data_IF_683034490465
#
_entry.id   IF_683034490465
#
_cell.length_a   1.000
_cell.length_b   1.000
_cell.length_c   1.000
_cell.angle_alpha   90.00
_cell.angle_beta   90.00
_cell.angle_gamma   90.00
#
_symmetry.space_group_name_H-M   'P 1'
#
loop_
_entity.id
_entity.type
_entity.pdbx_description
1 polymer ?
#
# COMPACT_ATOMS: atom_id res chain seq x y z
N UNK A 1 13.14 -30.35 -10.01
CA UNK A 1 12.09 -30.27 -9.31
C UNK A 1 11.97 -31.28 -8.18
N UNK A 2 12.73 -31.28 -7.05
CA UNK A 2 12.39 -32.54 -6.57
C UNK A 2 11.45 -32.34 -5.16
N UNK A 3 10.31 -32.99 -5.06
CA UNK A 3 9.38 -33.17 -4.64
C UNK A 3 10.01 -33.48 -3.00
N UNK A 4 9.97 -32.79 -2.06
CA UNK A 4 10.71 -32.91 -0.61
C UNK A 4 8.93 -33.42 0.33
N UNK A 5 8.67 -34.45 -0.36
CA UNK A 5 7.73 -35.25 0.97
C UNK A 5 8.10 -35.60 2.02
N UNK A 6 7.92 -34.68 3.30
CA UNK A 6 7.71 -34.94 4.86
C UNK A 6 7.97 -36.61 4.98
N UNK A 7 8.96 -37.34 5.52
CA UNK A 7 8.71 -38.33 6.31
C UNK A 7 7.64 -38.73 7.16
N UNK A 8 6.87 -38.01 7.39
CA UNK A 8 6.12 -38.17 8.04
C UNK A 8 4.52 -37.97 7.77
N UNK A 9 4.71 -38.20 6.42
CA UNK A 9 3.50 -37.57 5.93
C UNK A 9 2.74 -36.55 5.93
N UNK A 10 1.36 -35.69 5.46
CA UNK A 10 1.12 -34.38 6.49
C UNK A 10 0.38 -34.93 7.53
N UNK A 11 0.08 -33.93 8.13
CA UNK A 11 0.13 -33.96 9.46
C UNK A 11 -1.53 -33.87 9.18
N UNK A 12 -2.44 -34.67 10.70
CA UNK A 12 -3.92 -34.86 10.32
C UNK A 12 -4.80 -33.44 10.50
N UNK A 13 -5.42 -33.36 9.33
CA UNK A 13 -6.04 -31.89 8.99
C UNK A 13 -6.84 -32.04 10.50
N UNK A 14 -6.84 -30.42 11.16
CA UNK A 14 -7.24 -30.19 12.17
C UNK A 14 -8.43 -29.35 11.93
N UNK A 15 -9.48 -29.03 12.00
CA UNK A 15 -10.76 -28.16 12.27
C UNK A 15 -10.33 -26.78 12.96
N UNK A 16 -11.01 -25.75 12.91
CA UNK A 16 -11.18 -24.38 13.97
C UNK A 16 -11.76 -24.78 15.09
N UNK A 17 -13.01 -26.26 15.20
CA UNK A 17 -13.68 -26.66 16.28
C UNK A 17 -12.51 -26.82 17.18
N UNK A 18 -11.69 -27.99 16.68
CA UNK A 18 -10.79 -28.87 17.64
C UNK A 18 -9.68 -28.34 18.34
N UNK A 19 -9.09 -26.96 17.03
CA UNK A 19 -7.92 -25.56 17.30
C UNK A 19 -9.22 -25.07 18.91
N UNK A 20 -10.57 -24.73 18.59
CA UNK A 20 -10.82 -23.90 19.79
C UNK A 20 -11.20 -24.54 21.52
N UNK A 21 -11.69 -26.02 20.88
CA UNK A 21 -11.48 -27.10 22.41
C UNK A 21 -10.22 -27.07 23.11
N UNK A 22 -9.22 -26.95 22.23
CA UNK A 22 -7.65 -27.77 22.47
C UNK A 22 -7.78 -25.61 23.28
N UNK A 23 -8.32 -24.60 23.09
CA UNK A 23 -7.40 -23.20 23.62
C UNK A 23 -8.59 -23.54 24.84
N UNK A 24 -10.00 -23.38 24.86
CA UNK A 24 -10.86 -23.83 26.24
C UNK A 24 -10.24 -24.57 26.81
N UNK A 25 -9.52 -25.67 26.71
CA UNK A 25 -8.99 -26.53 27.65
C UNK A 25 -7.69 -25.90 28.26
N UNK A 26 -6.70 -24.80 27.24
CA UNK A 26 -5.66 -24.88 28.16
C UNK A 26 -5.59 -23.53 28.68
N UNK A 27 -6.82 -22.56 27.97
CA UNK A 27 -7.24 -21.38 28.99
C UNK A 27 -7.81 -21.16 30.42
N UNK A 28 -8.29 -22.96 30.73
CA UNK A 28 -8.99 -22.86 31.93
C UNK A 28 -10.60 -22.07 32.49
N UNK A 29 -10.39 -21.18 33.14
CA UNK A 29 -11.25 -20.32 33.79
C UNK A 29 -11.19 -18.64 33.25
N UNK A 30 -10.08 -18.59 31.68
CA UNK A 30 -10.11 -17.39 31.31
C UNK A 30 -10.91 -17.39 30.21
N UNK A 31 -11.39 -16.56 29.99
CA UNK A 31 -12.65 -16.47 28.67
C UNK A 31 -11.61 -16.36 27.44
N UNK A 32 -12.46 -17.05 26.39
CA UNK A 32 -11.66 -16.86 25.26
C UNK A 32 -11.37 -15.30 24.66
N UNK A 33 -12.21 -14.36 24.86
CA UNK A 33 -11.85 -12.95 24.53
C UNK A 33 -10.97 -12.47 25.06
N UNK A 34 -9.86 -12.99 25.99
CA UNK A 34 -8.70 -12.69 27.05
C UNK A 34 -7.89 -12.62 25.75
N UNK A 35 -7.92 -13.70 24.54
CA UNK A 35 -6.81 -13.86 23.43
C UNK A 35 -6.86 -12.59 22.37
N UNK A 36 -8.09 -12.19 22.49
CA UNK A 36 -8.26 -10.70 21.07
C UNK A 36 -7.15 -9.79 22.00
N UNK A 37 -7.04 -9.04 20.73
CA UNK A 37 -6.21 -8.02 20.77
C UNK A 37 -6.46 -6.70 19.87
N UNK A 38 -5.95 -5.68 19.87
CA UNK A 38 -6.33 -4.52 19.23
C UNK A 38 -4.79 -3.51 18.67
N UNK A 39 -5.19 -3.20 17.60
CA UNK A 39 -4.44 -2.81 16.98
C UNK A 39 -4.26 -0.82 17.94
N UNK A 40 -3.16 -0.48 17.37
CA UNK A 40 -2.85 1.21 17.90
C UNK A 40 -4.44 1.96 17.67
N UNK A 41 -4.75 1.59 16.55
CA UNK A 41 -5.82 2.08 15.85
C UNK A 41 -7.32 1.50 16.03
N UNK A 42 -7.36 0.73 17.22
CA UNK A 42 -8.66 0.11 17.88
C UNK A 42 -9.14 -0.90 16.58
N UNK A 43 -8.25 -1.37 16.01
CA UNK A 43 -9.18 -2.23 14.94
C UNK A 43 -9.05 -3.99 16.02
N UNK A 44 -9.84 -4.93 16.25
CA UNK A 44 -9.92 -6.29 17.02
C UNK A 44 -9.29 -7.09 16.18
N UNK A 45 -7.94 -7.32 16.47
CA UNK A 45 -7.12 -8.57 16.12
C UNK A 45 -7.66 -10.42 17.00
N UNK A 46 -8.73 -11.22 16.21
CA UNK A 46 -9.05 -12.54 16.64
C UNK A 46 -7.61 -13.69 16.80
N UNK A 47 -7.44 -14.42 17.80
CA UNK A 47 -6.44 -15.26 17.59
C UNK A 47 -6.16 -16.29 16.21
N UNK A 48 -7.35 -16.62 15.87
CA UNK A 48 -7.34 -17.34 14.65
C UNK A 48 -8.29 -16.99 13.37
N UNK A 49 -7.67 -16.69 11.95
CA UNK A 49 -8.29 -16.42 10.89
C UNK A 49 -8.94 -17.25 9.85
N UNK A 50 -9.90 -18.12 9.68
CA UNK A 50 -9.88 -19.10 9.10
C UNK A 50 -9.92 -18.74 7.10
N UNK A 51 -9.49 -19.51 6.57
CA UNK A 51 -8.97 -19.25 5.03
C UNK A 51 -10.38 -18.84 4.13
N UNK A 52 -11.58 -18.88 4.57
CA UNK A 52 -12.70 -18.60 4.04
C UNK A 52 -13.57 -17.04 4.59
N UNK A 53 -12.32 -16.53 5.63
CA UNK A 53 -12.92 -15.41 6.32
C UNK A 53 -12.23 -14.42 5.76
N UNK A 54 -10.82 -14.49 4.80
CA UNK A 54 -10.65 -13.47 3.92
C UNK A 54 -11.42 -13.01 3.12
N UNK A 55 -11.45 -11.38 3.28
CA UNK A 55 -11.97 -11.12 2.15
C UNK A 55 -11.29 -11.14 0.36
N UNK A 56 -12.14 -11.70 -0.17
CA UNK A 56 -11.90 -11.49 -1.40
C UNK A 56 -11.50 -10.35 -1.95
N UNK A 57 -10.02 -9.99 -1.94
CA UNK A 57 -9.79 -8.69 -3.08
C UNK A 57 -10.16 -8.92 -4.10
N UNK A 58 -10.82 -8.23 -5.21
CA UNK A 58 -11.00 -8.25 -6.30
C UNK A 58 -9.81 -8.48 -6.69
N UNK A 59 -8.81 -8.84 -8.14
CA UNK A 59 -8.19 -8.91 -8.11
C UNK A 59 -7.77 -7.31 -8.69
N UNK A 60 -6.86 -6.29 -8.77
CA UNK A 60 -7.29 -5.21 -9.62
C UNK A 60 -6.48 -5.33 -10.88
N UNK A 61 -7.57 -4.47 -12.20
CA UNK A 61 -6.96 -4.67 -13.29
C UNK A 61 -5.72 -4.73 -13.44
N UNK A 62 -4.58 -6.03 -13.78
CA UNK A 62 -3.88 -5.79 -13.97
C UNK A 62 -3.73 -5.53 -15.67
N UNK A 63 -2.90 -4.48 -16.05
CA UNK A 63 -2.97 -4.22 -17.79
C UNK A 63 -1.62 -5.35 -18.00
N UNK A 64 -1.67 -6.68 -18.88
CA UNK A 64 -0.63 -7.54 -18.97
C UNK A 64 0.38 -6.93 -20.04
N UNK A 65 0.26 -5.69 -20.77
CA UNK A 65 0.83 -4.55 -21.27
C UNK A 65 1.89 -4.04 -20.72
N UNK A 66 0.82 -3.17 -19.43
CA UNK A 66 1.69 -2.56 -18.63
C UNK A 66 2.17 -2.89 -17.35
N UNK A 67 3.12 -4.13 -17.21
CA UNK A 67 3.41 -5.17 -16.25
C UNK A 67 3.81 -3.89 -14.80
N UNK A 68 4.76 -2.94 -15.32
CA UNK A 68 5.33 -2.01 -13.96
C UNK A 68 4.71 -0.34 -14.54
N UNK A 69 4.48 0.25 -13.38
CA UNK A 69 4.09 1.70 -13.38
C UNK A 69 5.18 2.11 -12.75
N UNK A 70 6.54 2.81 -13.83
CA UNK A 70 8.12 3.82 -12.85
C UNK A 70 7.71 4.70 -12.84
N UNK A 71 7.50 4.64 -11.53
CA UNK A 71 7.08 6.33 -11.38
C UNK A 71 8.35 7.18 -10.41
N UNK A 72 8.25 8.13 -11.66
CA UNK A 72 9.49 9.30 -11.00
C UNK A 72 8.91 10.20 -9.77
N UNK A 73 9.55 10.52 -8.84
CA UNK A 73 9.31 11.57 -7.90
C UNK A 73 9.84 12.53 -7.64
N UNK A 74 9.11 13.73 -7.87
CA UNK A 74 9.19 15.24 -7.82
C UNK A 74 9.48 15.97 -6.41
N UNK A 75 10.48 16.71 -6.04
CA UNK A 75 10.71 16.74 -5.31
C UNK A 75 11.31 18.37 -4.92
N UNK A 76 12.00 18.72 -5.98
CA UNK A 76 13.03 19.85 -6.50
C UNK A 76 11.85 21.40 -5.64
N UNK A 77 12.29 21.88 -5.14
CA UNK A 77 11.59 22.96 -4.13
C UNK A 77 11.43 24.11 -5.05
N UNK A 78 11.82 24.47 -5.89
CA UNK A 78 11.56 25.73 -7.10
C UNK A 78 10.53 24.62 -7.90
N UNK A 79 9.02 24.93 -8.31
CA UNK A 79 8.10 24.95 -8.69
C UNK A 79 8.81 24.82 -10.17
N UNK A 80 9.03 25.79 -10.80
CA UNK A 80 10.16 26.02 -12.22
C UNK A 80 10.86 24.47 -12.72
N UNK A 81 11.51 24.46 -11.78
CA UNK A 81 12.69 23.32 -12.06
C UNK A 81 11.72 22.05 -12.04
N UNK A 82 10.91 21.98 -10.96
CA UNK A 82 10.51 20.78 -10.81
C UNK A 82 9.88 20.79 -11.77
N UNK A 83 8.92 21.50 -11.97
CA UNK A 83 8.07 20.98 -13.71
C UNK A 83 9.13 20.59 -14.89
N UNK A 84 9.85 21.42 -15.05
CA UNK A 84 11.24 20.51 -15.72
C UNK A 84 11.74 19.42 -15.76
N UNK A 85 11.58 18.79 -14.70
CA UNK A 85 12.19 17.52 -14.21
C UNK A 85 11.32 16.79 -14.28
N UNK A 86 9.97 16.81 -13.81
CA UNK A 86 8.75 15.59 -14.46
C UNK A 86 8.56 15.94 -15.73
N UNK A 87 8.94 17.01 -16.37
CA UNK A 87 8.29 16.60 -18.03
C UNK A 87 9.96 15.78 -18.98
N UNK A 88 11.19 15.87 -18.30
CA UNK A 88 11.98 14.97 -18.54
C UNK A 88 12.10 13.71 -18.08
N UNK A 89 11.47 13.43 -16.99
CA UNK A 89 11.46 11.75 -16.38
C UNK A 89 9.80 11.42 -17.04
N UNK A 90 8.66 12.30 -17.82
CA UNK A 90 8.04 11.78 -18.39
C UNK A 90 8.45 11.36 -19.99
N UNK A 91 9.23 12.53 -20.32
CA UNK A 91 10.06 12.16 -22.07
C UNK A 91 10.89 10.58 -21.59
N UNK A 92 11.19 10.46 -20.55
CA UNK A 92 12.37 9.88 -20.50
C UNK A 92 11.88 8.36 -20.31
N UNK A 93 10.21 8.19 -20.40
CA UNK A 93 9.85 6.68 -20.17
C UNK A 93 8.81 6.69 -18.65
N UNK A 94 8.68 8.06 -18.03
CA UNK A 94 8.41 7.79 -16.76
C UNK A 94 6.70 7.65 -16.63
N UNK A 95 5.68 6.37 -16.40
CA UNK A 95 4.64 6.54 -17.04
C UNK A 95 3.38 7.38 -16.04
N UNK A 96 4.09 7.26 -14.29
CA UNK A 96 3.37 8.04 -13.57
C UNK A 96 4.28 9.01 -12.56
N UNK A 97 3.82 10.03 -12.01
CA UNK A 97 4.79 10.92 -11.02
C UNK A 97 3.96 11.10 -9.88
N UNK A 98 4.90 11.32 -9.02
CA UNK A 98 4.70 11.89 -7.44
C UNK A 98 5.33 12.55 -7.28
N UNK A 99 4.43 14.02 -6.87
CA UNK A 99 4.73 15.03 -6.85
C UNK A 99 4.66 15.69 -4.84
N UNK A 100 5.79 15.52 -4.39
CA UNK A 100 6.08 15.75 -2.62
C UNK A 100 5.83 17.64 -2.71
N UNK A 101 4.53 17.71 -2.36
CA UNK A 101 3.84 19.23 -2.12
C UNK A 101 4.62 19.78 -0.86
N UNK A 102 4.96 20.29 -0.55
CA UNK A 102 5.90 21.35 0.47
C UNK A 102 5.77 23.27 0.54
N UNK A 103 4.91 23.97 1.16
CA UNK A 103 5.15 25.24 1.25
C UNK A 103 5.66 25.38 1.25
N UNK A 104 6.80 24.91 2.53
CA UNK A 104 7.79 25.48 2.81
C UNK A 104 9.35 25.23 2.24
N UNK A 105 9.24 24.79 1.18
CA UNK A 105 9.54 24.30 -0.10
C UNK A 105 11.63 23.74 1.01
N UNK A 106 11.13 22.87 2.36
CA UNK A 106 12.00 22.12 2.66
C UNK A 106 12.17 20.99 2.42
N UNK A 107 11.17 20.00 1.95
CA UNK A 107 11.31 18.72 1.77
C UNK A 107 10.18 18.45 0.36
N UNK A 108 10.02 19.36 -0.37
CA UNK A 108 8.68 19.19 -1.78
C UNK A 108 8.84 20.16 -2.34
N UNK A 109 8.31 20.42 -3.54
CA UNK A 109 8.17 21.22 -4.50
C UNK A 109 7.72 22.65 -3.02
N UNK A 110 7.58 23.91 -3.64
CA UNK A 110 7.28 25.17 -3.00
C UNK A 110 5.78 25.41 -3.65
N UNK A 111 4.21 24.44 -3.35
CA UNK A 111 3.34 24.86 -3.98
C UNK A 111 2.47 25.00 -2.16
N UNK A 112 1.92 26.30 -2.61
CA UNK A 112 0.67 26.88 -1.45
C UNK A 112 -0.59 27.20 -2.11
N UNK A 113 -0.78 27.09 -3.56
CA UNK A 113 -2.54 26.95 -3.79
C UNK A 113 -2.15 26.27 -5.32
N UNK A 114 -3.40 25.68 -5.23
CA UNK A 114 -4.36 24.97 -6.60
C UNK A 114 -3.41 26.01 -8.34
N UNK A 115 -2.98 27.20 -8.07
CA UNK A 115 -2.79 27.88 -9.23
C UNK A 115 -0.83 26.93 -9.48
N UNK A 116 -0.41 27.42 -8.30
CA UNK A 116 0.88 26.56 -7.84
C UNK A 116 1.39 25.48 -8.76
N UNK A 117 0.10 24.63 -8.12
CA UNK A 117 0.28 23.21 -8.65
C UNK A 117 -0.11 22.99 -10.19
N UNK A 118 -1.09 24.16 -10.33
CA UNK A 118 -1.37 24.11 -12.51
C UNK A 118 -0.16 24.37 -12.82
N UNK A 119 1.00 25.67 -12.12
CA UNK A 119 1.80 25.92 -12.94
C UNK A 119 3.18 24.43 -13.00
N UNK A 120 3.17 23.93 -12.30
CA UNK A 120 3.86 22.72 -11.79
C UNK A 120 3.65 21.80 -12.80
N UNK A 121 2.32 21.09 -12.91
CA UNK A 121 2.10 20.17 -14.06
C UNK A 121 1.45 20.54 -15.31
N UNK A 122 2.49 22.12 -15.51
CA UNK A 122 1.52 22.44 -16.61
C UNK A 122 2.45 21.89 -18.09
N UNK A 123 1.92 21.20 -19.35
CA UNK A 123 2.18 20.36 -19.94
C UNK A 123 2.50 19.00 -19.60
N UNK A 124 1.74 18.61 -18.58
CA UNK A 124 1.44 16.96 -18.44
C UNK A 124 0.25 16.72 -18.91
N UNK A 125 0.36 15.36 -19.81
CA UNK A 125 -1.23 14.81 -20.42
C UNK A 125 -1.78 14.12 -18.76
N UNK A 126 -2.73 14.59 -18.26
CA UNK A 126 -3.35 13.93 -17.49
C UNK A 126 -4.09 12.56 -17.79
N UNK A 127 -4.64 12.35 -18.57
CA UNK A 127 -5.33 11.26 -19.39
C UNK A 127 -3.74 9.99 -19.71
N UNK A 128 -2.73 10.48 -20.26
CA UNK A 128 -1.72 9.75 -20.07
C UNK A 128 -0.91 9.24 -19.01
N UNK A 129 -0.51 10.29 -18.20
CA UNK A 129 0.22 10.34 -16.98
C UNK A 129 -0.34 10.35 -15.23
N UNK A 130 -0.63 9.39 -14.78
CA UNK A 130 -1.25 9.55 -13.78
C UNK A 130 -0.45 9.80 -12.93
N UNK A 131 -0.70 11.32 -11.99
CA UNK A 131 0.11 12.18 -11.08
C UNK A 131 -0.84 11.89 -9.38
N UNK A 132 -0.02 11.48 -9.06
CA UNK A 132 -0.06 11.45 -7.20
C UNK A 132 0.39 12.48 -6.91
N UNK A 133 -0.48 12.63 -5.73
CA UNK A 133 0.60 14.21 -4.33
C UNK A 133 0.75 13.96 -3.09
N UNK A 134 1.92 13.76 -3.01
CA UNK A 134 2.37 13.62 -1.21
C UNK A 134 2.06 14.78 -0.18
N UNK A 135 1.17 15.16 -0.28
CA UNK A 135 1.37 16.31 0.61
C UNK A 135 1.56 16.00 2.33
N UNK A 136 2.24 14.46 2.58
CA UNK A 136 2.22 14.39 3.96
C UNK A 136 0.96 14.29 4.86
N UNK A 137 1.41 15.52 6.27
CA UNK A 137 0.50 15.76 6.98
C UNK A 137 -0.52 16.79 7.16
N UNK A 138 -0.11 17.49 5.23
CA UNK A 138 -1.30 18.40 5.35
C UNK A 138 -2.61 18.19 4.15
N UNK A 139 -2.21 17.00 3.42
CA UNK A 139 -3.35 16.23 2.65
C UNK A 139 -4.33 15.44 3.70
#
# INVERSE_FOLDING_TARGET
>A
MTDITSPFGPPPAATAADWRALVEKTLKDAPFDSLRRATVEGLPIDPLYEAGQAAAFAPRPHDAERPWDVRAAVRHPDPARARADLLADLDGGAASVLVTLDPSGEAGVAVGSATDLGQVLDGVFLELAAVALDAGFLG
#
